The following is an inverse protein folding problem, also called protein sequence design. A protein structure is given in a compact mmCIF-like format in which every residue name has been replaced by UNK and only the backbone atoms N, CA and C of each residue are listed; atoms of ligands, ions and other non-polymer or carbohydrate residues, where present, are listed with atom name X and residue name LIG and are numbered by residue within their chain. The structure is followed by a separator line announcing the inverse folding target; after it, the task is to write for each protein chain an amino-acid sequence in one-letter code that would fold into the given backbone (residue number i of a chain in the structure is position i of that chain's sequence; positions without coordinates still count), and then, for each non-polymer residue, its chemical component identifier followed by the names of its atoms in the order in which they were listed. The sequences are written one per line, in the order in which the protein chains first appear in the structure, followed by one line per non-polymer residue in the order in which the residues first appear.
data_IF_956221087645
#
_entry.id   IF_956221087645
#
_cell.length_a   1.000
_cell.length_b   1.000
_cell.length_c   1.000
_cell.angle_alpha   90.00
_cell.angle_beta   90.00
_cell.angle_gamma   90.00
#
_symmetry.space_group_name_H-M   'P 1'
#
loop_
_entity.id
_entity.type
_entity.pdbx_description
1 polymer ?
#
# COMPACT_ATOMS: atom_id res chain seq x y z
N UNK A 1 -10.25 -9.32 5.57
CA UNK A 1 -9.53 -9.46 4.05
C UNK A 1 -10.65 -11.24 4.04
N UNK A 2 -11.25 -11.65 4.27
CA UNK A 2 -12.24 -12.68 3.65
C UNK A 2 -12.50 -12.89 2.28
N UNK A 3 -12.26 -14.04 1.61
CA UNK A 3 -12.29 -13.93 -0.02
C UNK A 3 -13.07 -13.42 -0.52
N UNK A 4 -14.64 -13.60 0.13
CA UNK A 4 -16.07 -12.91 0.07
C UNK A 4 -15.83 -11.50 -0.02
N UNK A 5 -15.18 -10.72 1.14
CA UNK A 5 -14.91 -9.41 1.03
C UNK A 5 -14.40 -8.88 -0.09
N UNK A 6 -13.79 -9.28 -0.48
CA UNK A 6 -12.60 -9.27 -1.72
C UNK A 6 -13.55 -9.01 -2.48
N UNK A 7 -13.69 -10.01 -3.16
CA UNK A 7 -15.06 -10.14 -3.81
C UNK A 7 -15.94 -9.13 -4.06
N UNK A 8 -16.50 -8.48 -2.94
CA UNK A 8 -17.61 -7.35 -2.81
C UNK A 8 -17.27 -6.02 -2.70
N UNK A 9 -15.75 -5.85 -2.78
CA UNK A 9 -14.98 -4.91 -2.62
C UNK A 9 -14.27 -4.16 -4.05
N UNK A 10 -14.26 -5.66 -4.99
CA UNK A 10 -13.52 -5.10 -6.24
C UNK A 10 -14.44 -4.52 -7.23
N UNK A 11 -15.49 -4.51 -7.45
CA UNK A 11 -16.00 -3.83 -7.91
C UNK A 11 -16.16 -2.12 -7.74
N UNK A 12 -16.10 -1.81 -6.97
CA UNK A 12 -16.21 -0.36 -6.16
C UNK A 12 -14.61 -0.07 -6.18
N UNK A 13 -13.72 -0.67 -6.08
CA UNK A 13 -12.41 -0.60 -6.33
C UNK A 13 -12.20 -0.12 -7.70
N UNK A 14 -12.75 -1.08 -8.25
CA UNK A 14 -12.74 -1.27 -10.25
C UNK A 14 -13.06 0.60 -10.27
N UNK A 15 -14.07 0.82 -9.84
CA UNK A 15 -15.39 1.89 -10.22
C UNK A 15 -14.11 3.28 -9.83
N UNK A 16 -13.76 3.62 -9.12
CA UNK A 16 -12.99 4.20 -8.40
C UNK A 16 -11.47 4.70 -9.15
N UNK A 17 -11.08 3.63 -9.63
CA UNK A 17 -9.42 3.25 -10.87
C UNK A 17 -9.84 3.92 -11.84
N UNK A 18 -11.40 3.68 -12.41
CA UNK A 18 -11.88 3.34 -13.65
C UNK A 18 -12.34 5.38 -14.16
N UNK A 19 -12.67 5.69 -12.56
CA UNK A 19 -12.79 7.25 -12.75
C UNK A 19 -12.17 8.21 -12.61
N UNK A 20 -11.12 7.92 -12.07
CA UNK A 20 -9.75 8.42 -11.89
C UNK A 20 -8.96 8.46 -13.15
N UNK A 21 -9.00 7.36 -13.73
CA UNK A 21 -8.12 7.23 -15.01
C UNK A 21 -9.19 7.90 -16.50
N UNK A 22 -10.41 8.30 -16.37
CA UNK A 22 -11.20 8.76 -17.25
C UNK A 22 -11.12 10.15 -17.43
N UNK A 23 -10.16 10.80 -16.48
CA UNK A 23 -10.06 12.54 -16.89
C UNK A 23 -8.79 12.36 -17.16
N UNK A 24 -7.70 11.53 -17.05
CA UNK A 24 -6.42 11.51 -16.90
C UNK A 24 -5.70 10.79 -18.19
N UNK A 25 -6.64 9.83 -18.58
CA UNK A 25 -6.53 9.13 -20.20
C UNK A 25 -7.01 10.46 -21.11
N UNK A 26 -7.47 11.74 -21.26
CA UNK A 26 -7.55 13.07 -21.91
C UNK A 26 -6.47 13.59 -21.90
N UNK A 27 -5.14 13.35 -20.99
CA UNK A 27 -4.07 14.30 -20.90
C UNK A 27 -2.71 13.46 -21.28
N UNK A 28 -2.22 14.05 -22.02
CA UNK A 28 -0.46 13.33 -23.26
C UNK A 28 -0.04 13.38 -21.51
N UNK A 29 0.15 13.93 -20.70
CA UNK A 29 1.12 14.30 -20.02
C UNK A 29 0.64 14.69 -18.43
N UNK A 30 0.86 13.65 -17.46
CA UNK A 30 0.73 13.37 -16.17
C UNK A 30 1.91 13.55 -15.07
N UNK A 31 1.03 13.97 -13.97
CA UNK A 31 1.95 13.27 -12.39
C UNK A 31 1.37 12.68 -11.83
N UNK A 32 1.23 11.24 -11.58
CA UNK A 32 1.06 9.92 -11.87
C UNK A 32 0.94 9.77 -10.61
N UNK A 33 1.54 10.30 -9.25
CA UNK A 33 1.47 10.08 -7.81
C UNK A 33 0.08 10.74 -7.76
N UNK A 34 0.02 12.15 -7.70
CA UNK A 34 -0.87 13.82 -7.37
C UNK A 34 -1.83 13.21 -8.38
N UNK A 35 -2.47 12.56 -9.66
CA UNK A 35 -3.36 12.63 -10.26
C UNK A 35 -3.86 11.16 -10.49
N UNK A 36 -2.83 10.00 -10.01
CA UNK A 36 -3.35 8.78 -9.92
C UNK A 36 -3.80 8.02 -8.55
N UNK A 37 -2.09 7.37 -8.31
CA UNK A 37 -1.60 6.73 -7.35
C UNK A 37 -2.30 7.17 -5.82
N UNK A 38 -2.07 8.28 -5.15
CA UNK A 38 -2.42 8.93 -4.10
C UNK A 38 -3.59 9.18 -3.95
N UNK A 39 -4.88 9.63 -5.49
CA UNK A 39 -5.70 9.61 -5.07
C UNK A 39 -7.20 8.44 -4.95
N UNK A 40 -6.65 6.83 -5.55
CA UNK A 40 -6.88 5.81 -5.51
C UNK A 40 -6.27 5.27 -4.15
N UNK A 41 -5.73 5.26 -3.67
CA UNK A 41 -4.77 4.28 -2.35
C UNK A 41 -6.30 5.69 -1.17
N UNK A 42 -6.29 6.81 -1.27
CA UNK A 42 -7.52 7.17 -0.49
C UNK A 42 -8.41 6.88 -0.53
N UNK A 43 -9.47 6.91 -2.04
CA UNK A 43 -10.57 6.85 -1.80
C UNK A 43 -10.79 4.96 -2.06
N UNK A 44 -10.11 4.63 -2.25
CA UNK A 44 -9.77 2.87 -2.32
C UNK A 44 -10.15 2.33 -0.27
N UNK A 45 -9.24 3.31 0.08
CA UNK A 45 -9.42 2.94 1.90
C UNK A 45 -10.63 3.31 2.37
N UNK A 46 -11.36 5.05 2.03
CA UNK A 46 -12.32 5.53 2.50
C UNK A 46 -13.40 4.42 2.39
N UNK A 47 -13.49 3.76 1.18
CA UNK A 47 -14.52 3.20 0.47
C UNK A 47 -15.08 1.46 1.07
N UNK A 48 -13.57 1.12 1.59
CA UNK A 48 -12.80 0.19 1.89
C UNK A 48 -13.74 0.10 3.84
N UNK A 49 -13.60 1.16 4.36
CA UNK A 49 -13.59 1.58 5.79
C UNK A 49 -15.37 2.67 6.23
N UNK A 50 -15.80 2.63 5.19
CA UNK A 50 -17.13 3.52 5.21
C UNK A 50 -16.90 4.91 5.39
N UNK A 51 -15.36 5.36 5.05
CA UNK A 51 -15.68 7.14 4.95
C UNK A 51 -16.33 7.79 3.95
N UNK A 52 -17.32 8.69 4.19
CA UNK A 52 -17.40 9.78 3.16
C UNK A 52 -16.49 9.88 2.41
N UNK A 53 -16.63 10.80 1.26
CA UNK A 53 -15.79 11.49 0.25
C UNK A 53 -15.27 12.49 1.01
N UNK A 54 -16.01 13.01 1.80
CA UNK A 54 -15.49 14.62 2.34
C UNK A 54 -14.00 14.07 3.25
N UNK A 55 -13.57 13.09 3.26
CA UNK A 55 -12.93 12.37 3.95
C UNK A 55 -11.65 12.66 2.90
N UNK A 56 -11.69 12.46 1.87
CA UNK A 56 -10.33 11.80 0.68
C UNK A 56 -9.62 13.12 1.15
N UNK A 57 -10.24 14.59 1.14
CA UNK A 57 -8.53 15.60 1.36
C UNK A 57 -8.25 15.36 2.90
N UNK A 58 -8.55 15.41 3.66
CA UNK A 58 -8.64 15.16 4.58
C UNK A 58 -7.43 14.21 5.49
N UNK A 59 -7.63 12.61 5.02
CA UNK A 59 -7.00 11.85 5.46
C UNK A 59 -5.39 11.73 4.35
N UNK A 60 -5.54 12.31 3.30
CA UNK A 60 -4.46 12.60 1.79
C UNK A 60 -3.25 13.90 2.71
N UNK A 61 -3.70 14.44 3.80
CA UNK A 61 -3.36 15.50 3.98
C UNK A 61 -2.87 15.07 5.71
N UNK A 62 -3.56 14.44 6.24
CA UNK A 62 -3.40 13.79 7.30
C UNK A 62 -2.02 12.77 7.20
N UNK A 63 -2.08 11.70 6.48
CA UNK A 63 -1.14 11.00 5.81
C UNK A 63 0.57 11.83 5.43
N UNK A 64 0.37 12.68 5.40
CA UNK A 64 1.38 13.79 4.34
C UNK A 64 1.67 14.05 5.76
N UNK A 65 1.38 14.61 6.72
CA UNK A 65 1.83 15.34 8.44
C UNK A 65 2.39 13.96 8.77
N UNK A 66 1.70 13.04 8.98
CA UNK A 66 2.33 12.02 9.88
C UNK A 66 3.85 11.51 9.23
N UNK A 67 3.96 11.27 7.86
CA UNK A 67 5.05 10.87 7.19
C UNK A 67 6.10 11.84 7.58
N UNK A 68 5.69 13.31 7.41
CA UNK A 68 6.74 14.06 7.64
C UNK A 68 7.06 14.32 9.16
N UNK A 69 6.59 14.20 10.10
CA UNK A 69 6.63 14.61 11.44
C UNK A 69 7.49 12.97 12.02
N UNK A 70 7.05 11.81 10.93
CA UNK A 70 7.78 10.77 11.67
C UNK A 70 8.98 10.78 11.20
N UNK A 71 9.46 11.41 10.02
CA UNK A 71 10.97 11.85 9.45
C UNK A 71 11.57 12.64 10.46
N UNK A 72 11.19 13.11 10.45
CA UNK A 72 11.89 14.57 11.32
C UNK A 72 11.87 13.68 13.12
N UNK A 73 11.48 13.23 13.22
CA UNK A 73 11.19 12.74 14.82
C UNK A 73 10.60 13.57 15.81
N UNK A 74 9.18 14.58 15.32
CA UNK A 74 9.02 15.10 15.68
C UNK A 74 7.71 14.93 17.15
N UNK A 75 8.20 14.46 17.70
CA UNK A 75 7.28 13.94 18.98
C UNK A 75 5.98 14.68 19.02
N UNK A 76 6.49 15.91 19.70
CA UNK A 76 4.81 16.79 19.56
C UNK A 76 4.12 17.03 18.31
N UNK A 77 4.58 17.14 17.01
CA UNK A 77 3.66 16.82 16.06
C UNK A 77 3.03 15.91 16.07
N UNK A 78 4.16 14.96 16.11
CA UNK A 78 3.18 13.38 15.93
C UNK A 78 2.09 13.11 17.07
N UNK A 79 2.32 13.31 18.13
CA UNK A 79 1.07 13.32 19.09
C UNK A 79 0.43 14.52 18.46
N UNK A 80 0.08 15.61 17.96
CA UNK A 80 -1.17 15.93 17.82
C UNK A 80 -1.75 15.19 16.66
N UNK A 81 -1.22 14.80 15.25
CA UNK A 81 -1.30 14.28 14.39
C UNK A 81 -1.98 12.71 14.99
N UNK A 82 -2.13 12.14 15.81
CA UNK A 82 -2.35 11.15 16.47
C UNK A 82 -4.12 11.28 17.04
N UNK A 83 -3.60 12.81 17.82
CA UNK A 83 -5.13 13.54 18.74
C UNK A 83 -6.19 13.97 17.13
N UNK A 84 -5.33 14.44 16.24
CA UNK A 84 -6.58 14.88 14.97
C UNK A 84 -7.39 13.21 14.65
N UNK A 85 -6.40 12.48 14.40
CA UNK A 85 -6.88 11.22 13.78
C UNK A 85 -7.64 10.36 14.27
N UNK A 86 -7.46 10.49 15.99
CA UNK A 86 -8.70 9.91 16.76
C UNK A 86 -9.88 10.95 16.52
N UNK A 87 -9.57 12.14 16.40
CA UNK A 87 -10.88 12.51 16.54
C UNK A 87 -11.78 12.03 14.79
N UNK A 88 -11.16 11.88 13.59
CA UNK A 88 -12.03 11.30 12.64
C UNK A 88 -12.32 9.76 12.93
N UNK A 89 -11.28 8.98 13.58
CA UNK A 89 -12.13 7.67 13.68
C UNK A 89 -12.89 7.52 14.76
N UNK A 90 -13.34 8.78 15.77
CA UNK A 90 -14.33 8.78 16.68
C UNK A 90 -16.15 9.07 16.42
N UNK A 91 -15.70 9.94 15.29
CA UNK A 91 -16.75 10.52 14.65
C UNK A 91 -16.94 9.01 13.46
N UNK A 92 -16.34 8.36 12.81
CA UNK A 92 -16.68 7.04 12.02
C UNK A 92 -17.34 6.07 12.60
N UNK A 93 -16.80 5.45 14.08
CA UNK A 93 -16.90 4.67 15.53
C UNK A 93 -18.54 4.98 15.56
N UNK A 94 -18.65 6.21 16.30
CA UNK A 94 -20.40 6.85 16.18
C UNK A 94 -20.95 6.46 15.26
N UNK A 95 -20.80 7.03 14.15
CA UNK A 95 -21.70 6.67 12.79
C UNK A 95 -22.06 4.99 12.82
N UNK A 96 -21.34 4.53 12.79
CA UNK A 96 -21.58 2.95 13.09
C UNK A 96 -22.19 2.41 13.89
N UNK A 97 -22.29 2.81 14.99
CA UNK A 97 -23.05 2.18 16.67
C UNK A 97 -24.63 3.01 16.03
N UNK A 98 -24.38 3.93 16.05
CA UNK A 98 -25.80 5.07 15.48
C UNK A 98 -26.53 3.85 14.62
N UNK A 99 -26.13 3.76 13.55
CA UNK A 99 -26.66 3.35 12.52
C UNK A 99 -26.23 1.65 11.94
N UNK A 100 -26.83 0.69 11.57
CA UNK A 100 -26.82 -0.47 11.58
C UNK A 100 -25.95 -0.70 10.14
N UNK A 101 -25.45 -2.19 10.53
CA UNK A 101 -24.18 -1.93 9.73
C UNK A 101 -24.83 -2.36 7.96
N UNK A 102 -24.34 -1.60 6.82
CA UNK A 102 -25.07 -1.69 6.05
C UNK A 102 -25.00 -2.67 4.64
N UNK A 103 -24.56 -3.51 4.94
CA UNK A 103 -23.54 -4.58 4.66
C UNK A 103 -22.96 -5.81 5.53
N UNK A 104 -23.02 -7.32 4.69
CA UNK A 104 -22.40 -8.28 5.66
C UNK A 104 -21.34 -7.87 5.62
N UNK A 105 -20.81 -7.18 4.75
CA UNK A 105 -18.95 -6.86 4.88
C UNK A 105 -17.95 -5.96 5.28
N UNK A 106 -19.54 -5.13 6.15
CA UNK A 106 -18.76 -3.46 6.42
C UNK A 106 -18.02 -4.35 7.97
N UNK A 107 -16.74 -3.33 7.43
CA UNK A 107 -15.10 -3.59 8.43
C UNK A 107 -15.36 -3.01 9.72
N UNK A 108 -15.98 -2.05 9.51
CA UNK A 108 -16.14 -1.20 11.06
C UNK A 108 -17.12 -2.15 11.98
N UNK A 109 -18.04 -2.41 11.66
CA UNK A 109 -19.21 -3.16 12.18
C UNK A 109 -18.29 -4.73 12.66
N UNK A 110 -17.58 -5.15 12.25
CA UNK A 110 -16.86 -6.32 11.99
C UNK A 110 -15.90 -6.30 13.19
N UNK A 111 -15.11 -4.84 13.23
CA UNK A 111 -14.41 -4.77 14.19
C UNK A 111 -15.16 -4.20 15.68
N UNK A 112 -16.47 -3.75 15.68
CA UNK A 112 -17.15 -3.25 16.80
C UNK A 112 -17.56 -4.80 17.77
N UNK A 113 -17.71 -5.57 16.78
CA UNK A 113 -18.34 -7.03 17.30
C UNK A 113 -17.11 -8.14 17.93
N UNK A 114 -15.62 -7.47 17.45
CA UNK A 114 -14.84 -8.25 17.57
C UNK A 114 -14.32 -8.51 19.00
N UNK A 115 -13.75 -9.32 19.29
CA UNK A 115 -14.38 -9.77 20.87
C UNK A 115 -12.31 -10.37 20.79
N UNK A 116 -11.59 -9.99 21.85
CA UNK A 116 -10.47 -10.35 22.60
C UNK A 116 -10.15 -10.94 23.61
N UNK A 117 -10.16 -11.62 24.01
CA UNK A 117 -9.86 -12.56 25.95
C UNK A 117 -11.24 -12.25 26.44
N UNK A 118 -12.63 -12.46 24.89
CA UNK A 118 -14.28 -12.71 25.42
C UNK A 118 -14.65 -11.14 25.66
N UNK A 119 -13.82 -10.10 25.98
CA UNK A 119 -14.41 -8.74 25.99
C UNK A 119 -14.12 -8.00 23.92
N UNK A 120 -15.02 -7.35 24.07
CA UNK A 120 -15.52 -6.24 23.25
C UNK A 120 -13.94 -5.47 23.00
N UNK A 121 -13.32 -5.19 21.98
CA UNK A 121 -12.12 -4.45 21.49
C UNK A 121 -12.93 -2.87 22.50
N UNK A 122 -11.59 -1.93 23.15
CA UNK A 122 -12.00 -0.41 23.84
C UNK A 122 -12.40 0.34 22.19
N UNK A 123 -12.25 1.52 22.67
CA UNK A 123 -12.31 2.96 21.46
C UNK A 123 -10.68 2.74 21.40
N UNK A 124 -9.84 2.90 22.15
CA UNK A 124 -8.13 2.65 21.67
C UNK A 124 -7.64 2.05 20.88
N UNK A 125 -7.96 0.66 21.65
CA UNK A 125 -7.80 -0.11 20.20
C UNK A 125 -8.56 -0.44 19.08
N UNK A 126 -9.81 0.71 18.94
CA UNK A 126 -10.37 0.59 17.95
C UNK A 126 -9.27 1.84 16.71
N UNK A 127 -8.71 2.63 17.40
CA UNK A 127 -8.09 3.42 17.04
C UNK A 127 -6.59 3.67 16.69
N UNK A 128 -6.12 2.34 17.46
CA UNK A 128 -4.85 1.89 16.91
C UNK A 128 -5.01 1.13 15.90
N UNK A 129 -6.06 0.44 15.86
CA UNK A 129 -6.03 -0.78 14.46
C UNK A 129 -6.28 0.01 13.56
N UNK A 130 -6.92 1.29 13.34
CA UNK A 130 -7.75 2.01 12.11
C UNK A 130 -6.52 2.95 11.75
N UNK A 131 -5.35 3.57 12.39
CA UNK A 131 -4.72 4.36 12.06
C UNK A 131 -3.29 3.42 12.05
N UNK A 132 -3.19 2.32 12.62
CA UNK A 132 -1.90 1.13 11.64
C UNK A 132 -2.60 0.99 10.58
N UNK A 133 -3.99 0.50 10.41
CA UNK A 133 -4.42 0.25 8.46
C UNK A 133 -4.71 1.48 7.68
N UNK A 134 -4.50 2.73 8.21
CA UNK A 134 -4.79 4.01 7.82
C UNK A 134 -3.33 4.11 6.97
N UNK A 135 -2.40 4.17 7.83
CA UNK A 135 -0.62 4.44 7.52
C UNK A 135 0.14 3.37 7.03
N UNK A 136 -0.33 1.70 7.06
CA UNK A 136 -0.19 0.77 6.32
C UNK A 136 -0.22 0.81 4.53
N UNK A 137 -1.56 1.41 4.76
CA UNK A 137 -2.40 1.26 2.90
C UNK A 137 -1.67 2.59 2.08
N UNK A 138 -2.36 3.92 2.97
CA UNK A 138 -2.48 5.17 1.89
C UNK A 138 -1.29 5.61 1.27
N UNK A 139 -0.20 4.89 1.79
CA UNK A 139 1.26 5.71 1.56
C UNK A 139 2.13 4.21 0.75
N UNK A 140 1.53 3.49 1.37
CA UNK A 140 2.00 2.44 0.52
C UNK A 140 1.94 1.78 -0.63
N UNK A 141 0.49 1.56 -1.06
CA UNK A 141 -0.19 1.63 -1.91
C UNK A 141 -0.20 2.20 -3.11
N UNK A 142 0.17 4.09 -2.67
CA UNK A 142 0.04 4.85 -3.57
C UNK A 142 1.86 4.63 -3.95
N UNK A 143 2.70 4.42 -3.11
CA UNK A 143 4.28 3.80 -4.00
C UNK A 143 3.97 2.50 -4.40
N UNK A 144 3.26 1.88 -4.41
CA UNK A 144 3.53 0.53 -5.13
C UNK A 144 3.03 0.70 -6.39
N UNK A 145 1.34 1.28 -6.55
CA UNK A 145 1.49 1.59 -8.16
C UNK A 145 2.27 2.53 -8.67
N UNK A 146 2.53 3.37 -8.29
CA UNK A 146 3.94 4.55 -8.51
C UNK A 146 5.20 3.43 -9.17
N UNK A 147 5.38 2.52 -8.59
CA UNK A 147 6.63 1.71 -8.90
C UNK A 147 6.16 0.89 -10.00
N UNK A 148 5.13 0.03 -9.90
CA UNK A 148 4.59 -0.65 -11.42
C UNK A 148 4.36 0.10 -12.21
N UNK A 149 3.83 1.36 -12.04
CA UNK A 149 3.91 2.29 -13.01
C UNK A 149 5.12 2.63 -13.82
N UNK A 150 6.16 2.98 -13.53
CA UNK A 150 7.71 3.41 -13.84
C UNK A 150 8.12 2.32 -14.28
N UNK A 151 7.84 1.06 -13.61
CA UNK A 151 8.61 -0.41 -14.24
C UNK A 151 8.12 -0.74 -15.46
N UNK A 152 6.54 -0.37 -15.60
CA UNK A 152 6.10 -0.53 -16.69
C UNK A 152 6.38 0.61 -17.80
N UNK A 153 6.48 1.66 -17.46
CA UNK A 153 6.81 3.12 -18.65
C UNK A 153 7.78 2.74 -18.97
N UNK A 154 9.38 2.07 -18.44
CA UNK A 154 10.63 1.86 -18.82
C UNK A 154 10.72 0.31 -19.13
N UNK A 155 9.56 -0.51 -19.51
CA UNK A 155 9.43 -1.70 -19.89
C UNK A 155 8.55 -2.19 -20.74
N UNK A 156 8.46 -1.24 -21.90
CA UNK A 156 7.60 -1.76 -22.90
C UNK A 156 6.81 -3.53 -23.34
N UNK A 157 8.05 -4.43 -23.34
CA UNK A 157 8.11 -5.73 -23.67
C UNK A 157 6.95 -6.29 -22.78
N UNK A 158 7.48 -5.86 -21.24
CA UNK A 158 6.56 -6.37 -20.62
C UNK A 158 4.95 -5.63 -20.44
N UNK A 159 5.30 -4.21 -20.47
CA UNK A 159 3.75 -3.51 -20.94
C UNK A 159 3.22 -4.14 -22.10
N UNK A 160 3.34 -4.58 -22.77
CA UNK A 160 3.05 -5.31 -23.83
C UNK A 160 2.07 -6.51 -23.39
N UNK A 161 3.60 -7.85 -23.09
CA UNK A 161 3.29 -9.30 -22.52
C UNK A 161 1.83 -9.06 -21.59
N UNK A 162 1.57 -7.73 -20.76
CA UNK A 162 0.70 -7.75 -19.89
C UNK A 162 -0.89 -7.49 -20.32
N UNK A 163 -0.67 -6.61 -21.43
CA UNK A 163 -2.30 -6.25 -22.01
C UNK A 163 -2.62 -7.63 -22.79
N UNK A 164 -1.41 -8.56 -23.55
CA UNK A 164 -1.65 -9.40 -23.83
C UNK A 164 -2.30 -10.91 -23.58
N UNK A 165 -1.94 -10.91 -22.11
CA UNK A 165 -2.18 -11.91 -21.28
C UNK A 165 -2.51 -11.19 -19.87
N UNK A 166 -3.47 -10.46 -19.45
CA UNK A 166 -3.88 -10.04 -18.10
C UNK A 166 -3.91 -10.76 -17.26
N UNK A 167 -3.84 -12.15 -17.05
CA UNK A 167 -4.17 -12.85 -15.53
C UNK A 167 -2.50 -13.39 -15.26
N UNK A 168 -1.56 -12.94 -16.06
CA UNK A 168 -0.07 -12.73 -15.64
C UNK A 168 -0.07 -11.44 -14.86
N UNK A 169 -0.83 -10.46 -14.79
CA UNK A 169 -0.67 -9.24 -14.03
C UNK A 169 -0.16 -9.43 -12.20
N UNK A 170 -1.32 -10.39 -11.73
CA UNK A 170 -0.85 -10.64 -10.36
C UNK A 170 1.02 -11.07 -9.75
N UNK A 171 0.86 -12.07 -10.67
CA UNK A 171 2.24 -12.53 -10.75
C UNK A 171 3.58 -11.31 -11.18
N UNK A 172 3.08 -10.78 -11.98
CA UNK A 172 3.98 -9.76 -11.73
C UNK A 172 4.06 -8.81 -11.43
N UNK A 173 2.83 -7.96 -10.86
CA UNK A 173 2.92 -7.35 -9.24
C UNK A 173 4.00 -7.76 -8.02
N UNK A 174 4.31 -9.05 -8.05
CA UNK A 174 4.77 -9.89 -6.89
C UNK A 174 6.19 -9.87 -7.41
N UNK A 175 6.35 -9.82 -8.52
CA UNK A 175 7.76 -10.26 -9.23
C UNK A 175 8.56 -8.80 -9.02
N UNK A 176 7.98 -7.83 -9.69
CA UNK A 176 8.07 -6.67 -9.67
C UNK A 176 8.72 -5.67 -8.31
N UNK A 177 7.62 -6.52 -7.08
CA UNK A 177 7.82 -5.59 -6.13
C UNK A 177 8.72 -6.42 -5.21
N UNK A 178 9.07 -7.63 -5.41
CA UNK A 178 10.24 -8.04 -4.72
C UNK A 178 11.62 -7.57 -5.38
N UNK A 179 11.56 -7.08 -6.55
CA UNK A 179 12.64 -6.37 -7.05
C UNK A 179 13.04 -4.58 -6.65
N UNK A 180 11.63 -4.00 -6.28
CA UNK A 180 11.51 -2.76 -6.47
C UNK A 180 10.20 -2.29 -5.39
N UNK A 181 10.40 -3.09 -3.97
CA UNK A 181 9.13 -3.20 -2.67
C UNK A 181 8.90 -1.75 -2.26
N UNK A 182 8.02 -1.34 -2.11
CA UNK A 182 7.43 0.02 -1.61
C UNK A 182 8.17 0.32 -0.17
N UNK A 183 8.42 -0.40 0.76
CA UNK A 183 8.74 -0.70 1.82
C UNK A 183 10.67 -0.95 1.70
N UNK A 184 11.64 -0.40 2.65
CA UNK A 184 12.74 -0.76 2.06
C UNK A 184 13.24 -1.90 3.38
N UNK A 185 12.76 -1.22 4.42
CA UNK A 185 13.25 -2.12 6.05
C UNK A 185 11.70 -1.79 7.04
N UNK A 186 11.53 -2.59 8.15
CA UNK A 186 11.62 -2.26 9.56
C UNK A 186 12.49 -2.47 10.42
N UNK A 187 11.95 -1.92 11.51
CA UNK A 187 12.77 -2.07 13.02
C UNK A 187 12.14 -3.04 13.52
N UNK A 188 12.96 -3.76 14.37
CA UNK A 188 13.24 -4.39 15.57
C UNK A 188 13.84 -4.36 16.95
N UNK A 189 13.62 -4.68 18.05
CA UNK A 189 14.71 -4.86 19.14
C UNK A 189 13.94 -6.20 19.74
N UNK A 190 15.56 -6.46 20.05
CA UNK A 190 15.21 -7.49 20.85
C UNK A 190 15.02 -8.12 22.43
N UNK A 191 14.25 -8.92 22.53
CA UNK A 191 13.29 -8.88 24.34
C UNK A 191 14.55 -9.56 24.99
N UNK A 192 15.11 -10.67 24.37
CA UNK A 192 16.01 -11.65 24.54
C UNK A 192 17.79 -11.73 23.96
N UNK A 193 18.83 -12.34 24.91
CA UNK A 193 19.90 -12.38 23.76
C UNK A 193 19.33 -13.06 23.02
N UNK A 194 20.02 -12.95 21.42
CA UNK A 194 19.89 -13.96 19.95
C UNK A 194 20.98 -14.14 19.42
N UNK A 195 21.63 -15.05 18.66
CA UNK A 195 22.68 -15.30 18.08
C UNK A 195 22.05 -15.60 16.71
N UNK A 196 22.14 -14.84 15.47
CA UNK A 196 22.28 -14.68 14.22
C UNK A 196 23.49 -14.64 13.24
N UNK A 197 24.01 -15.54 12.40
CA UNK A 197 25.02 -15.46 11.94
C UNK A 197 26.34 -15.89 12.74
N UNK A 198 26.30 -16.31 13.71
CA UNK A 198 27.48 -16.36 14.41
C UNK A 198 27.75 -15.13 15.14
N UNK A 199 26.99 -13.84 15.41
CA UNK A 199 26.81 -12.64 15.99
C UNK A 199 25.99 -13.07 17.18
N UNK A 200 26.07 -12.55 19.09
CA UNK A 200 25.34 -12.68 19.85
C UNK A 200 25.03 -11.01 19.45
N UNK A 201 23.51 -10.74 19.79
CA UNK A 201 23.12 -9.71 20.38
C UNK A 201 22.34 -9.82 21.34
N UNK A 202 22.81 -8.56 22.00
CA UNK A 202 21.75 -8.74 23.66
C UNK A 202 20.73 -8.27 23.72
N UNK A 203 20.00 -8.11 24.55
CA UNK A 203 18.51 -7.34 24.81
C UNK A 203 18.34 -6.46 24.90
N UNK A 204 17.92 -5.56 24.49
CA UNK A 204 17.18 -4.48 24.18
C UNK A 204 18.00 -3.51 23.30
N UNK A 205 19.11 -4.28 22.21
CA UNK A 205 19.48 -4.22 21.11
C UNK A 205 18.74 -4.04 19.43
N UNK A 206 19.17 -2.59 18.85
CA UNK A 206 18.08 -2.56 17.69
C UNK A 206 18.44 -3.21 16.20
N UNK A 207 17.54 -4.27 15.81
CA UNK A 207 17.84 -4.81 14.18
C UNK A 207 16.84 -3.99 13.39
N UNK A 208 17.46 -4.12 12.11
CA UNK A 208 17.01 -3.50 11.20
C UNK A 208 16.84 -4.94 10.05
N UNK A 209 15.53 -5.33 9.56
CA UNK A 209 15.22 -5.91 8.81
C UNK A 209 15.02 -5.66 7.24
N UNK A 210 16.24 -5.78 6.79
CA UNK A 210 15.89 -5.30 5.08
C UNK A 210 15.06 -5.97 4.14
N UNK A 211 14.07 -5.80 3.80
CA UNK A 211 13.30 -6.68 2.97
C UNK A 211 13.61 -6.21 1.33
N UNK A 212 13.86 -5.56 1.06
CA UNK A 212 14.64 -5.29 -0.27
C UNK A 212 15.73 -6.35 -0.41
N UNK A 213 16.72 -6.23 0.28
CA UNK A 213 17.69 -7.03 0.40
C UNK A 213 17.91 -8.21 0.15
N UNK A 214 16.29 -8.87 1.48
CA UNK A 214 16.55 -10.01 1.42
C UNK A 214 15.49 -11.09 0.13
N UNK A 215 15.18 -9.81 -0.26
CA UNK A 215 14.32 -10.54 -1.85
C UNK A 215 15.18 -10.16 -3.05
N UNK A 216 16.31 -9.76 -2.61
CA UNK A 216 17.16 -9.76 -3.74
C UNK A 216 18.19 -10.53 -3.36
N UNK A 217 18.44 -11.70 -2.50
CA UNK A 217 19.80 -12.60 -1.94
C UNK A 217 19.95 -13.92 -3.15
N UNK A 218 21.32 -13.80 -3.41
CA UNK A 218 21.50 -14.44 -4.88
C UNK A 218 21.72 -15.85 -3.95
N UNK A 219 21.42 -16.32 -2.87
CA UNK A 219 21.26 -17.62 -2.52
C UNK A 219 20.33 -17.77 -2.33
N UNK A 220 18.92 -17.27 -2.62
CA UNK A 220 17.40 -17.76 -2.25
C UNK A 220 17.00 -17.86 -3.88
N UNK A 221 17.39 -16.62 -4.86
CA UNK A 221 17.02 -16.02 -5.62
C UNK A 221 17.56 -15.69 -7.11
N UNK A 222 17.66 -16.74 -7.74
CA UNK A 222 18.86 -16.80 -9.47
C UNK A 222 18.22 -15.96 -10.00
N UNK A 223 19.28 -14.78 -10.05
CA UNK A 223 19.08 -13.52 -10.97
C UNK A 223 18.79 -12.77 -10.10
N UNK A 224 18.65 -12.29 -9.09
CA UNK A 224 17.85 -11.45 -7.94
C UNK A 224 17.07 -10.23 -8.17
N UNK A 225 18.16 -9.56 -9.16
CA UNK A 225 18.06 -8.02 -9.67
C UNK A 225 17.14 -8.22 -11.19
N UNK A 226 17.06 -9.10 -12.00
CA UNK A 226 15.94 -9.36 -12.83
C UNK A 226 14.74 -9.57 -12.54
N UNK A 227 13.75 -8.55 -13.19
CA UNK A 227 12.17 -9.11 -12.75
C UNK A 227 12.09 -10.41 -13.93
N UNK A 228 11.26 -11.31 -13.52
CA UNK A 228 10.90 -12.60 -14.40
C UNK A 228 9.49 -12.94 -13.61
N UNK A 229 8.55 -12.58 -15.24
CA UNK A 229 7.01 -13.04 -14.93
C UNK A 229 7.05 -14.60 -14.79
N UNK A 230 7.92 -15.49 -14.45
CA UNK A 230 7.51 -16.99 -14.85
C UNK A 230 8.27 -17.76 -13.23
N UNK A 231 8.64 -16.16 -12.15
CA UNK A 231 9.27 -17.00 -11.16
C UNK A 231 8.53 -17.01 -10.18
N UNK A 232 8.97 -18.82 -9.81
CA UNK A 232 8.06 -18.54 -8.19
C UNK A 232 8.51 -17.80 -7.02
N UNK A 233 6.96 -17.55 -6.76
CA UNK A 233 6.81 -16.56 -5.55
C UNK A 233 7.03 -17.09 -4.30
N UNK A 234 6.75 -18.02 -4.15
CA UNK A 234 6.78 -18.61 -2.79
C UNK A 234 7.78 -18.26 -1.36
N UNK A 235 8.74 -17.89 -1.90
CA UNK A 235 10.11 -17.09 -0.87
C UNK A 235 10.20 -15.44 -0.83
N UNK A 236 9.16 -14.99 -1.62
CA UNK A 236 9.04 -13.41 -1.86
C UNK A 236 8.58 -12.86 -0.27
N UNK A 237 9.08 -12.30 0.33
CA UNK A 237 8.81 -11.59 1.26
C UNK A 237 8.38 -10.18 1.88
N UNK A 238 7.83 -9.59 0.05
CA UNK A 238 7.24 -8.40 0.02
C UNK A 238 6.18 -7.91 1.35
N UNK A 239 5.55 -9.12 1.56
CA UNK A 239 4.55 -9.04 2.65
C UNK A 239 5.08 -9.40 3.99
N UNK A 240 6.23 -9.72 4.21
CA UNK A 240 6.93 -9.95 4.86
C UNK A 240 6.43 -11.71 5.76
N UNK A 241 6.72 -12.22 6.74
CA UNK A 241 6.64 -13.79 7.30
C UNK A 241 6.14 -13.52 8.92
N UNK A 242 5.67 -14.74 9.45
CA UNK A 242 5.22 -15.09 10.79
C UNK A 242 4.21 -14.35 11.10
N UNK A 243 4.01 -14.26 13.08
CA UNK A 243 3.19 -13.31 13.16
C UNK A 243 3.03 -11.37 12.55
N UNK A 244 3.96 -11.69 12.06
CA UNK A 244 3.97 -9.93 11.34
C UNK A 244 3.63 -9.99 10.03
N UNK A 245 3.59 -10.70 9.03
CA UNK A 245 2.91 -10.93 7.91
C UNK A 245 1.88 -9.78 7.58
N UNK A 246 1.94 -9.30 6.40
CA UNK A 246 1.00 -8.10 6.16
C UNK A 246 -0.58 -8.66 6.06
N UNK A 247 -1.03 -7.99 6.93
CA UNK A 247 -2.94 -8.40 7.58
C UNK A 247 -3.54 -7.62 5.90
N UNK A 248 -3.06 -6.80 5.22
CA UNK A 248 -3.44 -6.32 4.30
C UNK A 248 -2.87 -7.03 3.01
N UNK A 249 -2.51 -7.55 3.03
CA UNK A 249 -2.22 -8.72 1.62
C UNK A 249 -2.83 -8.40 0.92
N UNK A 250 -3.93 -9.69 1.10
CA UNK A 250 -5.55 -9.72 -0.01
C UNK A 250 -5.94 -8.33 -0.57
N UNK A 251 -6.14 -7.24 0.04
CA UNK A 251 -6.81 -6.16 -0.15
C UNK A 251 -5.56 -5.16 -1.44
N UNK A 252 -4.16 -5.04 -0.72
CA UNK A 252 -3.33 -4.18 -1.48
C UNK A 252 -3.09 -5.38 -3.24
N UNK A 253 -3.34 -6.51 -3.16
CA UNK A 253 -3.40 -7.57 -4.46
C UNK A 253 -4.21 -6.96 -5.07
N UNK A 254 -5.20 -6.89 -4.75
CA UNK A 254 -6.79 -6.82 -5.16
C UNK A 254 -6.76 -5.17 -5.89
N UNK A 255 -6.12 -4.05 -4.90
CA UNK A 255 -6.35 -2.91 -5.23
C UNK A 255 -4.84 -2.44 -6.30
N UNK A 256 -4.15 -3.01 -6.02
CA UNK A 256 -2.69 -2.74 -7.49
C UNK A 256 -3.25 -3.72 -8.83
N UNK A 257 -3.74 -4.71 -8.78
CA UNK A 257 -4.50 -5.83 -9.63
C UNK A 257 -5.28 -4.42 -10.49
N UNK A 258 -6.04 -4.17 -9.83
CA UNK A 258 -7.75 -3.35 -10.22
C UNK A 258 -6.61 -1.96 -10.94
N UNK A 259 -5.77 -1.50 -10.42
CA UNK A 259 -4.81 -0.06 -10.63
C UNK A 259 -4.66 -0.40 -12.41
N UNK A 260 -3.63 -1.94 -12.08
CA UNK A 260 -2.63 -1.78 -13.42
C UNK A 260 -4.05 -2.36 -14.55
N UNK A 261 -4.80 -3.06 -14.33
CA UNK A 261 -5.78 -4.01 -15.77
C UNK A 261 -6.26 -2.69 -16.04
N UNK A 262 -6.98 -1.57 -15.11
CA UNK A 262 -7.64 -0.38 -15.76
C UNK A 262 -6.38 0.74 -16.22
N UNK A 263 -5.46 0.90 -15.71
CA UNK A 263 -4.45 1.80 -16.38
C UNK A 263 -4.39 1.12 -17.55
N UNK A 264 -3.53 -0.56 -17.73
CA UNK A 264 -3.41 -1.01 -18.93
C UNK A 264 -4.27 -0.86 -19.99
N UNK A 265 -5.88 -1.04 -19.63
CA UNK A 265 -7.13 -1.12 -20.40
C UNK A 265 -7.13 -0.05 -21.15
N UNK A 266 -7.13 1.08 -20.30
CA UNK A 266 -7.68 3.11 -20.92
C UNK A 266 -6.41 3.20 -22.10
N UNK A 267 -5.57 3.04 -21.73
CA UNK A 267 -4.20 3.43 -22.27
C UNK A 267 -3.48 2.66 -23.47
N UNK A 268 -2.89 3.05 -24.34
CA UNK A 268 -2.53 2.47 -25.59
C UNK A 268 -0.84 2.38 -24.83
N UNK A 269 -0.58 3.15 -24.47
CA UNK A 269 1.01 3.01 -23.87
C UNK A 269 0.97 3.80 -22.60
N UNK A 270 1.92 3.70 -21.42
CA UNK A 270 2.83 4.20 -20.61
C UNK A 270 3.76 4.70 -20.79
N UNK A 271 4.40 5.80 -20.87
CA UNK A 271 6.02 5.85 -21.05
C UNK A 271 6.88 6.63 -19.81
N UNK A 272 7.97 7.00 -19.59
CA UNK A 272 8.38 7.93 -18.84
C UNK A 272 8.87 9.27 -19.44
N UNK A 273 8.10 10.37 -19.07
CA UNK A 273 8.66 11.96 -19.35
C UNK A 273 9.98 12.31 -19.64
N UNK A 274 10.59 12.11 -20.64
CA UNK A 274 11.94 12.46 -20.89
C UNK A 274 12.21 13.91 -20.45
N UNK A 275 11.76 15.14 -20.42
CA UNK A 275 11.59 16.16 -20.13
C UNK A 275 11.49 16.64 -18.65
N UNK A 276 11.12 15.37 -17.90
CA UNK A 276 10.61 15.76 -16.14
C UNK A 276 10.68 14.20 -15.44
N UNK A 277 12.10 14.13 -15.11
CA UNK A 277 12.63 13.09 -14.19
C UNK A 277 12.19 12.80 -12.90
N UNK A 278 11.69 11.74 -12.67
CA UNK A 278 11.18 11.08 -11.51
C UNK A 278 12.14 11.83 -10.28
N UNK A 279 10.95 11.83 -9.05
CA UNK A 279 11.36 12.52 -7.91
C UNK A 279 11.38 10.86 -6.78
N UNK A 280 12.42 10.19 -6.33
CA UNK A 280 12.47 9.06 -5.43
C UNK A 280 11.90 10.02 -3.87
N UNK A 281 11.21 9.15 -3.49
CA UNK A 281 10.78 9.09 -2.20
C UNK A 281 12.03 9.18 -0.94
N UNK A 282 11.97 9.34 0.20
CA UNK A 282 12.83 9.37 1.02
C UNK A 282 13.35 8.47 2.02
N UNK A 283 14.00 7.26 2.24
CA UNK A 283 14.36 6.08 2.91
C UNK A 283 13.66 6.34 4.70
N UNK A 284 12.82 5.47 5.32
CA UNK A 284 12.94 3.93 4.82
C UNK A 284 11.45 3.72 3.80
N UNK A 285 10.81 4.76 3.19
CA UNK A 285 9.95 4.27 2.36
C UNK A 285 10.37 4.47 0.56
N UNK A 286 9.97 3.54 -0.40
CA UNK A 286 10.16 3.66 -1.49
C UNK A 286 9.48 4.29 -2.57
N UNK A 287 9.95 4.36 -4.13
CA UNK A 287 9.05 4.46 -4.74
C UNK A 287 9.55 6.05 -5.33
N UNK A 288 8.31 7.06 -5.16
CA UNK A 288 8.54 8.08 -6.05
C UNK A 288 7.52 8.98 -5.16
N UNK A 289 7.78 10.64 -4.85
CA UNK A 289 7.32 11.32 -4.33
C UNK A 289 6.38 12.29 -5.78
N UNK A 290 7.28 12.41 -7.13
CA UNK A 290 6.96 12.74 -7.96
C UNK A 290 7.00 11.78 -9.45
N UNK A 291 6.08 11.49 -10.53
CA UNK A 291 6.18 10.48 -11.61
C UNK A 291 5.76 10.82 -12.65
N UNK A 292 5.94 11.55 -13.44
CA UNK A 292 5.55 12.11 -14.81
C UNK A 292 5.93 10.97 -15.69
N UNK A 293 4.79 11.40 -16.49
CA UNK A 293 4.24 9.82 -17.42
C UNK A 293 3.81 10.50 -18.75
N UNK A 294 3.65 10.65 -19.60
CA UNK A 294 3.50 10.26 -20.77
C UNK A 294 1.89 8.74 -20.82
N UNK A 295 0.98 9.25 -21.27
CA UNK A 295 -0.19 8.22 -21.51
C UNK A 295 -0.22 8.97 -23.11
N UNK A 296 -0.57 7.52 -23.77
CA UNK A 296 -1.31 7.81 -25.00
C UNK A 296 -2.54 6.27 -25.28
#
# INVERSE_FOLDING_TARGET
FRPTAMAAFEPKCRAIAAELLKDISRKSEIEFIADFAQPFAVRAQCESLGWHAEMYEPLRLWTRKNQLATFAQDRPAMAQIAREFEGYTADLLRHHRENAATNEHDVIASLLEARVDGRPLTDEELFSILRNWTVGEIGTISAAVGILAHFLASNLPVQTALRESPERIPGAIEEILRVHGPLVANRRVTTCPVQIGGRSIEAGERLSLNWISANRDEGVFDDPYTVRLDRDQSLNLLYGVGIHACPGAPLARLEMRIALEELLGRTQQVISNPDAPPTLLIYPASGFSTLPLILS
#
